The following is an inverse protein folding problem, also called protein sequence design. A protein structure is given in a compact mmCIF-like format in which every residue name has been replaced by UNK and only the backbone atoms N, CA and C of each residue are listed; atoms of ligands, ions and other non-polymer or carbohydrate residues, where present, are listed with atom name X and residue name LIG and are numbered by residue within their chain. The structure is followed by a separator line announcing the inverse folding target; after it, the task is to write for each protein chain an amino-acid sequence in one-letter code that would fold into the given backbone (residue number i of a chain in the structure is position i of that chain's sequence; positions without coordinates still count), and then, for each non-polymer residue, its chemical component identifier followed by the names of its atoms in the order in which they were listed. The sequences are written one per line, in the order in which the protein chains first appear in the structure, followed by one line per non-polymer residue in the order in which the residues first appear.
data_IF_799946021625
#
_entry.id   IF_799946021625
#
_cell.length_a   1.000
_cell.length_b   1.000
_cell.length_c   1.000
_cell.angle_alpha   90.00
_cell.angle_beta   90.00
_cell.angle_gamma   90.00
#
_symmetry.space_group_name_H-M   'P 1'
#
loop_
_entity.id
_entity.type
_entity.pdbx_description
1 polymer ?
#
# COMPACT_ATOMS: atom_id res chain seq x y z
N UNK A 1 25.26 -10.26 -14.70
CA UNK A 1 24.93 -9.56 -14.65
C UNK A 1 23.16 -9.22 -13.97
N UNK A 2 23.03 -9.23 -12.58
CA UNK A 2 21.26 -8.34 -12.34
C UNK A 2 21.17 -7.08 -12.53
N UNK A 3 20.14 -7.32 -13.44
CA UNK A 3 19.53 -5.76 -13.85
C UNK A 3 20.01 -4.98 -12.29
N UNK A 4 20.47 -3.89 -12.51
CA UNK A 4 20.21 -2.92 -11.53
C UNK A 4 19.16 -2.69 -10.95
N UNK A 5 18.18 -2.88 -9.76
CA UNK A 5 17.09 -2.13 -9.32
C UNK A 5 17.02 -0.65 -9.30
N UNK A 6 17.07 0.02 -10.34
CA UNK A 6 16.88 1.59 -10.04
C UNK A 6 15.69 2.36 -9.45
N UNK A 7 16.09 3.29 -8.78
CA UNK A 7 14.19 4.09 -7.76
C UNK A 7 13.67 5.05 -8.74
N UNK A 8 14.21 4.96 -10.30
CA UNK A 8 13.90 5.96 -11.05
C UNK A 8 13.56 4.82 -12.26
N UNK A 9 12.55 5.37 -12.96
CA UNK A 9 11.89 5.17 -14.62
C UNK A 9 13.57 5.62 -15.59
N UNK A 10 13.53 4.46 -16.28
CA UNK A 10 14.94 4.53 -17.40
C UNK A 10 14.40 5.29 -18.93
N UNK A 11 12.86 5.29 -18.61
CA UNK A 11 12.09 5.81 -19.87
C UNK A 11 11.78 7.31 -19.79
N UNK A 12 11.29 8.08 -18.90
CA UNK A 12 11.05 9.53 -18.47
C UNK A 12 11.85 9.80 -17.58
N UNK A 13 12.97 9.60 -17.01
CA UNK A 13 13.74 10.20 -16.18
C UNK A 13 15.19 10.09 -16.67
N UNK A 14 15.77 10.85 -17.38
CA UNK A 14 16.74 9.85 -18.23
C UNK A 14 17.91 11.07 -17.44
N UNK A 15 18.10 11.48 -16.24
CA UNK A 15 19.09 12.33 -15.86
C UNK A 15 18.52 13.09 -14.31
N UNK A 16 19.34 12.12 -13.34
CA UNK A 16 18.86 13.47 -11.82
C UNK A 16 18.42 14.08 -12.15
N UNK A 17 17.84 14.79 -11.15
CA UNK A 17 17.57 16.87 -11.01
C UNK A 17 18.42 17.20 -10.25
N UNK A 18 19.84 16.65 -10.11
CA UNK A 18 21.07 17.03 -9.40
C UNK A 18 22.56 16.70 -9.66
N UNK A 19 23.25 17.43 -9.74
CA UNK A 19 24.94 16.74 -9.70
C UNK A 19 25.09 15.78 -9.27
N UNK A 20 24.51 14.96 -7.95
CA UNK A 20 24.67 14.10 -6.56
C UNK A 20 24.30 13.02 -7.28
N UNK A 21 24.99 11.75 -6.94
CA UNK A 21 25.21 10.75 -7.35
C UNK A 21 23.83 9.80 -6.79
N UNK A 22 23.27 8.82 -7.76
CA UNK A 22 22.24 8.06 -7.45
C UNK A 22 22.39 7.85 -5.87
N UNK A 23 23.34 7.70 -5.54
CA UNK A 23 23.19 6.86 -3.60
C UNK A 23 23.15 8.57 -2.86
N UNK A 24 22.73 9.46 -3.48
CA UNK A 24 23.01 10.70 -2.69
C UNK A 24 21.90 11.33 -2.33
N UNK A 25 20.70 10.44 -3.63
CA UNK A 25 19.52 11.27 -3.65
C UNK A 25 18.19 10.66 -2.43
N UNK A 26 18.06 11.67 -1.73
CA UNK A 26 16.89 11.09 -0.95
C UNK A 26 15.43 11.05 -1.46
N UNK A 27 14.97 9.80 -1.57
CA UNK A 27 14.22 9.09 -1.81
C UNK A 27 12.57 9.74 -1.58
N UNK A 28 12.14 11.16 -1.73
CA UNK A 28 11.16 12.22 -1.41
C UNK A 28 9.63 10.85 -0.95
N UNK A 29 9.20 11.02 -0.24
CA UNK A 29 7.93 9.92 -0.09
C UNK A 29 7.12 10.41 -0.85
N UNK A 30 6.05 9.36 -1.17
CA UNK A 30 5.08 9.41 -1.98
C UNK A 30 3.80 10.66 -1.28
N UNK A 31 3.22 11.15 -2.38
CA UNK A 31 2.26 12.21 -1.93
C UNK A 31 1.19 11.92 -1.65
N UNK A 32 -0.01 12.21 -0.89
CA UNK A 32 -1.29 11.86 -0.06
C UNK A 32 -2.13 12.32 -1.37
N UNK A 33 -2.76 11.90 -2.18
CA UNK A 33 -3.89 12.04 -3.17
C UNK A 33 -5.43 11.91 -2.72
N UNK A 34 -6.64 12.80 -3.77
CA UNK A 34 -7.94 12.45 -4.18
C UNK A 34 -7.89 12.09 -5.28
N UNK A 35 -7.97 10.34 -5.53
CA UNK A 35 -8.41 9.62 -6.82
C UNK A 35 -8.96 8.74 -6.21
N UNK A 36 -10.04 8.68 -7.33
CA UNK A 36 -10.94 7.05 -7.45
C UNK A 36 -10.01 5.91 -7.62
N UNK A 37 -10.23 5.32 -7.06
CA UNK A 37 -9.62 3.19 -7.68
C UNK A 37 -9.72 2.96 -8.89
N UNK A 38 -11.14 3.55 -9.38
CA UNK A 38 -11.43 3.21 -11.30
C UNK A 38 -10.69 3.93 -12.10
N UNK A 39 -10.56 5.14 -11.81
CA UNK A 39 -9.78 5.99 -12.28
C UNK A 39 -8.17 5.59 -12.33
N UNK A 40 -7.42 5.86 -11.11
CA UNK A 40 -6.05 4.99 -10.79
C UNK A 40 -5.88 3.80 -11.59
N UNK A 41 -6.98 2.37 -11.41
CA UNK A 41 -6.68 1.57 -11.77
C UNK A 41 -6.29 1.72 -13.45
N UNK A 42 -7.05 2.19 -14.46
CA UNK A 42 -7.18 2.85 -15.74
C UNK A 42 -5.68 3.63 -16.08
N UNK A 43 -5.21 4.60 -15.17
CA UNK A 43 -4.33 5.39 -15.76
C UNK A 43 -2.83 4.45 -15.17
N UNK A 44 -3.29 3.42 -13.98
CA UNK A 44 -1.92 2.45 -13.80
C UNK A 44 -1.43 1.63 -15.19
N UNK A 45 -2.65 0.83 -15.58
CA UNK A 45 -2.84 0.15 -17.36
C UNK A 45 -1.77 0.78 -18.07
N UNK A 46 -2.52 1.96 -18.23
CA UNK A 46 -1.83 2.85 -19.70
C UNK A 46 -0.31 2.98 -18.99
N UNK A 47 -0.11 3.25 -18.06
CA UNK A 47 1.38 3.43 -17.37
C UNK A 47 2.63 2.31 -17.41
N UNK A 48 1.95 0.77 -16.77
CA UNK A 48 2.59 -0.11 -16.84
C UNK A 48 2.55 -1.24 -18.13
N UNK A 49 1.53 -0.23 -19.20
CA UNK A 49 2.06 -1.13 -20.99
C UNK A 49 2.76 0.44 -20.81
N UNK A 50 3.09 1.24 -20.83
CA UNK A 50 4.29 2.00 -21.27
C UNK A 50 5.84 1.44 -20.75
N UNK A 51 5.74 0.76 -20.01
CA UNK A 51 7.00 0.02 -18.81
C UNK A 51 7.24 -0.95 -18.79
N UNK A 52 6.40 -1.76 -19.90
CA UNK A 52 6.60 -3.40 -20.03
C UNK A 52 6.09 -4.01 -18.96
N UNK A 53 5.18 -3.79 -18.14
CA UNK A 53 4.52 -4.29 -17.00
C UNK A 53 5.26 -3.88 -15.69
N UNK A 54 5.90 -3.14 -15.87
CA UNK A 54 6.99 -2.81 -14.16
C UNK A 54 7.60 -1.84 -14.25
N UNK A 55 7.54 -1.10 -13.42
CA UNK A 55 8.41 0.62 -13.24
C UNK A 55 8.16 0.42 -11.35
N UNK A 56 9.43 1.38 -11.13
CA UNK A 56 9.75 1.71 -9.68
C UNK A 56 8.61 2.85 -9.21
N UNK A 57 8.24 2.01 -8.46
CA UNK A 57 7.03 3.41 -7.35
C UNK A 57 7.54 4.50 -6.75
N UNK A 58 8.64 4.92 -6.47
CA UNK A 58 9.16 6.52 -6.74
C UNK A 58 8.74 6.91 -8.03
N UNK A 59 9.20 6.61 -8.93
CA UNK A 59 8.85 6.97 -9.97
C UNK A 59 7.60 7.37 -10.48
N UNK A 60 6.53 6.96 -10.00
CA UNK A 60 5.22 6.97 -10.54
C UNK A 60 4.70 8.33 -10.64
N UNK A 61 4.76 9.77 -9.47
CA UNK A 61 4.79 10.58 -9.99
C UNK A 61 5.07 11.41 -11.34
N UNK A 62 6.83 11.28 -11.41
CA UNK A 62 7.25 11.38 -12.68
C UNK A 62 6.30 10.94 -13.82
N UNK A 63 6.45 9.24 -14.19
CA UNK A 63 5.71 9.00 -15.30
C UNK A 63 4.10 9.36 -15.72
N UNK A 64 3.56 9.54 -14.68
CA UNK A 64 2.38 10.12 -14.28
C UNK A 64 2.19 11.53 -15.43
N UNK A 65 3.42 12.74 -14.98
CA UNK A 65 2.86 14.00 -15.64
C UNK A 65 3.30 13.42 -17.11
N UNK A 66 4.55 12.98 -17.13
CA UNK A 66 5.07 12.57 -18.69
C UNK A 66 3.97 11.94 -19.66
N UNK A 67 3.88 10.63 -19.11
CA UNK A 67 2.30 10.15 -19.87
C UNK A 67 1.01 10.67 -19.68
N UNK A 68 0.58 11.90 -18.74
CA UNK A 68 -1.14 12.51 -18.84
C UNK A 68 -0.68 14.20 -19.00
N UNK A 69 0.68 14.69 -19.07
CA UNK A 69 0.76 15.88 -19.38
C UNK A 69 -0.40 16.94 -18.16
N UNK A 70 0.07 15.81 -16.89
CA UNK A 70 -1.01 16.22 -16.12
C UNK A 70 0.14 16.21 -14.80
N UNK A 71 -0.15 16.82 -13.55
CA UNK A 71 0.60 16.30 -11.87
C UNK A 71 -0.36 16.10 -11.04
N UNK A 72 -0.20 14.83 -10.24
CA UNK A 72 -1.08 14.53 -9.32
C UNK A 72 -1.46 15.51 -8.30
N UNK A 73 -2.49 15.84 -8.11
CA UNK A 73 -2.95 16.72 -7.17
C UNK A 73 -2.52 16.65 -5.88
N UNK A 74 -1.63 16.85 -4.97
CA UNK A 74 -0.93 16.71 -3.93
C UNK A 74 -2.33 17.51 -2.66
N UNK A 75 -2.74 16.58 -1.89
CA UNK A 75 -3.79 16.43 -0.92
C UNK A 75 -3.50 16.27 0.66
N UNK A 76 -3.44 17.39 1.35
CA UNK A 76 -2.93 17.48 2.89
C UNK A 76 -3.52 16.05 2.99
N UNK A 77 -5.03 16.01 2.62
CA UNK A 77 -6.72 15.29 3.25
C UNK A 77 -6.25 14.13 2.40
N UNK A 78 -5.32 13.37 1.92
CA UNK A 78 -5.84 12.72 0.69
C UNK A 78 -5.22 10.67 1.39
N UNK A 79 -5.18 10.82 0.37
CA UNK A 79 -4.94 8.83 0.60
C UNK A 79 -3.27 8.73 0.14
N UNK A 80 -2.53 8.17 0.97
CA UNK A 80 -1.09 7.89 0.69
C UNK A 80 -0.81 7.02 -1.11
N UNK A 81 -0.65 7.60 -1.76
CA UNK A 81 -0.10 7.04 -3.26
C UNK A 81 0.16 5.76 -3.39
N UNK A 82 0.80 5.42 -2.24
CA UNK A 82 1.00 3.43 -1.94
C UNK A 82 0.28 2.93 -1.88
N UNK A 83 -0.74 3.26 -0.98
CA UNK A 83 -1.41 2.71 -0.30
C UNK A 83 -2.94 2.21 -1.46
N UNK A 84 -3.01 3.69 -1.94
CA UNK A 84 -4.41 3.43 -3.51
C UNK A 84 -3.58 2.48 -4.18
N UNK A 85 -2.20 2.56 -4.55
CA UNK A 85 -1.57 1.45 -5.75
C UNK A 85 -1.53 -0.05 -5.03
N UNK A 86 -1.59 -0.35 -4.04
CA UNK A 86 -1.97 -1.15 -3.33
C UNK A 86 -3.33 -2.19 -3.01
N UNK A 87 -3.59 -1.62 -3.31
CA UNK A 87 -5.60 -1.41 -3.02
C UNK A 87 -5.74 -1.97 -5.04
N UNK A 88 -5.11 -1.70 -5.78
CA UNK A 88 -5.34 -2.25 -7.05
C UNK A 88 -5.50 -3.53 -7.47
N UNK A 89 -6.32 -4.28 -7.93
CA UNK A 89 -6.64 -5.88 -7.66
C UNK A 89 -5.50 -6.57 -9.24
N UNK A 90 -5.52 -5.53 -10.46
CA UNK A 90 -3.88 -5.82 -11.24
C UNK A 90 -2.82 -5.39 -10.86
N UNK A 91 -2.46 -4.91 -9.87
CA UNK A 91 -1.14 -4.45 -8.96
C UNK A 91 -0.71 -5.53 -8.19
N UNK A 92 0.66 -5.49 -8.21
CA UNK A 92 1.29 -5.85 -6.92
C UNK A 92 2.80 -4.99 -6.82
N UNK A 93 2.53 -4.50 -6.20
CA UNK A 93 3.71 -4.39 -4.95
C UNK A 93 5.07 -5.10 -4.33
N UNK A 94 6.43 -5.22 -5.09
CA UNK A 94 7.21 -6.20 -4.83
C UNK A 94 8.31 -4.98 -4.44
N UNK A 95 8.97 -6.07 -3.37
CA UNK A 95 10.07 -5.14 -2.74
C UNK A 95 11.41 -5.77 -3.59
N UNK A 96 12.08 -4.48 -4.30
CA UNK A 96 13.20 -4.91 -4.88
C UNK A 96 14.97 -5.17 -4.28
N UNK A 97 15.74 -5.75 -4.88
CA UNK A 97 17.14 -5.38 -4.07
C UNK A 97 17.40 -4.14 -3.82
N UNK A 98 17.32 -4.12 -2.18
CA UNK A 98 17.38 -3.13 -1.48
C UNK A 98 15.90 -2.73 -0.99
N UNK A 99 15.99 -1.14 -0.82
CA UNK A 99 14.78 -0.19 -0.09
C UNK A 99 13.69 0.27 -1.11
N UNK A 100 13.60 0.24 -2.59
CA UNK A 100 12.87 0.49 -3.24
C UNK A 100 11.85 -0.49 -4.15
N UNK A 101 10.71 -0.03 -3.80
CA UNK A 101 9.10 -1.04 -4.72
C UNK A 101 8.99 -0.34 -5.96
N UNK A 102 8.36 -1.68 -6.63
CA UNK A 102 7.86 -1.89 -7.96
C UNK A 102 6.37 -2.04 -8.29
N UNK A 103 6.06 -1.41 -8.77
CA UNK A 103 4.66 -1.63 -9.52
C UNK A 103 4.60 -2.66 -10.64
N UNK A 104 4.30 -3.41 -10.51
CA UNK A 104 4.01 -4.62 -11.34
C UNK A 104 2.46 -5.17 -11.88
N UNK A 105 2.50 -5.68 -12.95
CA UNK A 105 1.18 -5.57 -13.29
C UNK A 105 1.12 -7.38 -13.20
N UNK A 106 0.10 -7.63 -12.56
CA UNK A 106 -0.60 -8.76 -12.41
C UNK A 106 -1.64 -9.03 -12.98
N UNK A 107 -2.17 -9.71 -14.29
CA UNK A 107 -3.37 -9.52 -14.99
C UNK A 107 -4.64 -9.70 -14.03
N UNK A 108 -5.39 -9.41 -14.14
CA UNK A 108 -7.04 -8.90 -13.28
C UNK A 108 -7.12 -10.74 -13.08
N UNK A 109 -7.18 -11.40 -11.61
CA UNK A 109 -7.67 -12.64 -11.39
C UNK A 109 -8.67 -12.20 -11.35
N UNK A 110 -9.82 -13.11 -11.91
CA UNK A 110 -10.98 -13.80 -11.25
C UNK A 110 -10.81 -13.88 -9.84
N UNK A 111 -12.08 -13.78 -9.36
CA UNK A 111 -12.15 -14.10 -8.10
C UNK A 111 -12.63 -15.32 -7.86
N UNK A 112 -11.28 -16.49 -8.78
CA UNK A 112 -11.73 -17.41 -7.87
C UNK A 112 -10.82 -17.94 -6.71
N UNK A 113 -11.71 -18.00 -5.58
CA UNK A 113 -11.91 -18.31 -4.11
C UNK A 113 -10.47 -18.60 -3.89
N UNK A 114 -9.53 -17.69 -4.17
CA UNK A 114 -8.13 -17.36 -2.92
C UNK A 114 -8.71 -17.11 -1.45
N UNK A 115 -9.60 -18.25 -0.99
CA UNK A 115 -9.79 -18.02 0.45
C UNK A 115 -8.40 -17.79 1.20
N UNK A 116 -7.53 -17.32 1.66
CA UNK A 116 -6.13 -16.88 1.70
C UNK A 116 -6.42 -17.75 2.80
N UNK A 117 -6.22 -18.88 3.22
CA UNK A 117 -6.09 -19.69 4.73
C UNK A 117 -5.23 -19.20 5.40
N UNK A 118 -6.30 -18.15 6.71
CA UNK A 118 -5.90 -18.26 7.64
C UNK A 118 -5.08 -19.32 8.54
N UNK A 119 -3.80 -18.85 8.02
CA UNK A 119 -2.83 -20.16 8.56
C UNK A 119 -3.68 -20.75 10.12
N UNK A 120 -3.83 -21.71 10.03
CA UNK A 120 -3.81 -23.33 11.33
C UNK A 120 -4.55 -21.90 12.32
N UNK A 121 -5.67 -21.32 12.05
CA UNK A 121 -6.45 -20.96 13.37
C UNK A 121 -7.55 -21.91 13.89
N UNK A 122 -7.93 -22.23 14.90
CA UNK A 122 -9.12 -22.78 15.26
C UNK A 122 -10.46 -22.33 14.90
N UNK A 123 -11.63 -22.91 14.65
CA UNK A 123 -12.87 -22.15 14.02
C UNK A 123 -13.38 -21.24 14.85
N UNK A 124 -13.48 -20.94 16.29
CA UNK A 124 -13.44 -19.73 17.13
C UNK A 124 -12.77 -18.51 16.52
N UNK A 125 -11.41 -18.99 16.70
CA UNK A 125 -10.41 -17.71 16.98
C UNK A 125 -10.20 -17.08 15.37
N UNK A 126 -10.89 -17.99 14.54
CA UNK A 126 -10.91 -17.45 12.77
C UNK A 126 -12.34 -16.41 13.01
N UNK A 127 -13.58 -16.80 13.68
CA UNK A 127 -14.22 -15.81 13.80
C UNK A 127 -14.05 -14.66 14.63
N UNK A 128 -13.10 -14.51 15.69
CA UNK A 128 -12.87 -13.77 16.43
C UNK A 128 -11.74 -12.59 15.36
N UNK A 129 -10.71 -13.17 14.46
CA UNK A 129 -9.98 -12.60 13.83
C UNK A 129 -11.58 -11.53 12.84
N UNK A 130 -12.19 -12.36 12.12
CA UNK A 130 -13.32 -11.56 11.27
C UNK A 130 -14.10 -10.31 12.11
N UNK A 131 -14.23 -11.05 13.31
CA UNK A 131 -15.20 -9.84 14.04
C UNK A 131 -14.03 -8.52 14.00
N UNK A 132 -13.01 -8.45 14.95
CA UNK A 132 -11.62 -7.76 14.62
C UNK A 132 -11.45 -7.00 13.68
N UNK A 133 -11.28 -7.47 12.27
CA UNK A 133 -11.37 -7.14 10.77
C UNK A 133 -12.17 -5.97 10.91
N UNK A 134 -13.32 -6.01 11.21
CA UNK A 134 -14.79 -5.35 11.01
C UNK A 134 -14.56 -4.39 12.14
N UNK A 135 -14.02 -4.06 13.17
CA UNK A 135 -13.74 -3.27 14.24
C UNK A 135 -12.95 -2.19 13.58
N UNK A 136 -11.68 -3.04 13.28
CA UNK A 136 -10.44 -2.18 12.39
C UNK A 136 -11.23 -1.25 11.93
N UNK A 137 -11.81 -1.51 10.31
CA UNK A 137 -12.22 -0.60 9.59
C UNK A 137 -13.42 0.02 10.34
N UNK A 138 -14.17 -0.32 10.83
CA UNK A 138 -14.76 0.65 11.74
C UNK A 138 -14.04 1.88 12.25
N UNK A 139 -13.23 1.71 13.39
CA UNK A 139 -12.18 2.31 14.14
C UNK A 139 -11.47 3.35 13.01
N UNK A 140 -11.22 2.81 12.14
CA UNK A 140 -10.40 3.52 10.87
C UNK A 140 -10.89 4.45 10.13
N UNK A 141 -12.52 4.45 9.84
CA UNK A 141 -13.44 5.10 9.85
C UNK A 141 -13.68 6.40 10.28
N UNK A 142 -13.02 6.37 11.44
CA UNK A 142 -13.17 7.20 12.60
C UNK A 142 -12.18 8.57 12.61
N UNK A 143 -10.81 7.65 12.21
CA UNK A 143 -9.78 8.53 11.80
C UNK A 143 -9.54 9.50 10.41
N UNK A 144 -8.88 10.55 10.80
CA UNK A 144 -8.70 11.10 9.19
C UNK A 144 -8.06 10.14 8.47
N UNK A 145 -7.96 10.28 7.10
CA UNK A 145 -7.92 9.48 6.20
C UNK A 145 -7.70 7.91 6.01
N UNK A 146 -8.53 7.32 7.38
CA UNK A 146 -8.83 5.95 7.65
C UNK A 146 -7.15 5.33 7.98
N UNK A 147 -6.48 6.57 8.71
CA UNK A 147 -5.02 5.81 9.04
C UNK A 147 -4.98 6.42 10.66
N UNK A 148 -4.76 5.18 11.23
CA UNK A 148 -4.05 5.32 12.60
C UNK A 148 -2.38 4.87 12.86
N UNK A 149 -1.96 5.98 13.94
CA UNK A 149 -0.47 5.93 13.91
C UNK A 149 -0.21 4.69 15.00
N UNK A 150 0.38 3.47 14.37
CA UNK A 150 0.59 2.32 15.13
C UNK A 150 0.35 2.44 16.96
N UNK A 151 1.24 3.31 17.62
CA UNK A 151 1.44 3.60 18.78
C UNK A 151 -0.08 4.16 19.10
N UNK A 152 -1.18 4.53 18.34
CA UNK A 152 -2.52 5.11 19.16
C UNK A 152 -3.17 4.10 19.01
N UNK A 153 -2.93 2.91 18.04
CA UNK A 153 -3.78 2.13 17.80
C UNK A 153 -4.67 2.04 19.45
N UNK A 154 -4.26 1.26 20.04
CA UNK A 154 -4.55 0.56 21.55
C UNK A 154 -5.53 1.79 22.54
N UNK A 155 -4.94 3.00 22.56
CA UNK A 155 -5.68 4.09 22.98
C UNK A 155 -7.36 4.46 22.26
N UNK A 156 -7.20 4.39 21.18
CA UNK A 156 -8.26 4.99 20.26
C UNK A 156 -8.79 3.58 19.84
N UNK A 157 -8.80 2.24 20.11
CA UNK A 157 -9.79 0.86 19.68
C UNK A 157 -10.42 1.25 21.20
N UNK A 158 -9.36 1.48 22.56
CA UNK A 158 -10.09 1.99 23.68
C UNK A 158 -11.14 2.70 24.35
N UNK A 159 -11.03 3.56 23.56
CA UNK A 159 -11.70 4.86 23.72
C UNK A 159 -13.29 4.62 22.54
N UNK A 160 -13.07 4.14 21.60
CA UNK A 160 -13.85 3.34 20.40
C UNK A 160 -14.93 2.60 20.99
N UNK A 161 -14.32 1.41 21.54
CA UNK A 161 -15.07 0.53 21.57
C UNK A 161 -15.56 0.09 23.19
N UNK A 162 -14.99 0.65 24.04
CA UNK A 162 -15.09 0.82 25.39
C UNK A 162 -14.52 -0.37 26.18
N UNK A 163 -13.56 -1.17 25.52
CA UNK A 163 -13.13 -2.36 25.92
C UNK A 163 -11.65 -2.16 25.12
N UNK A 164 -10.73 -2.81 26.80
CA UNK A 164 -9.10 -2.73 25.88
C UNK A 164 -9.13 -4.33 24.98
N UNK A 165 -8.06 -3.61 23.54
CA UNK A 165 -7.99 -4.48 22.67
C UNK A 165 -7.06 -5.93 23.58
N UNK A 166 -6.99 -6.77 23.43
CA UNK A 166 -6.35 -7.84 24.32
C UNK A 166 -6.21 -9.04 22.81
N UNK A 167 -4.60 -8.68 22.73
CA UNK A 167 -3.80 -9.28 21.65
C UNK A 167 -4.14 -10.84 21.49
N UNK A 168 -3.80 -10.99 23.02
CA UNK A 168 -3.89 -12.90 23.11
C UNK A 168 -5.16 -13.60 22.98
N UNK A 169 -6.36 -12.50 23.08
CA UNK A 169 -7.67 -13.13 22.37
C UNK A 169 -7.97 -13.04 21.18
N UNK A 170 -7.02 -13.09 20.23
CA UNK A 170 -6.97 -13.09 19.08
C UNK A 170 -5.76 -14.51 18.44
N UNK A 171 -5.17 -15.03 19.90
CA UNK A 171 -4.35 -15.71 19.41
C UNK A 171 -2.85 -15.54 19.21
N UNK A 172 -2.64 -13.63 19.13
CA UNK A 172 -1.16 -13.51 18.57
C UNK A 172 -0.54 -13.08 20.11
N UNK A 173 0.94 -12.22 20.34
CA UNK A 173 1.74 -12.10 21.61
C UNK A 173 2.23 -10.54 21.06
N UNK A 174 1.86 -10.62 19.87
CA UNK A 174 2.83 -8.83 19.57
C UNK A 174 1.31 -8.12 19.13
N UNK A 175 1.15 -6.99 18.57
CA UNK A 175 -0.27 -6.12 18.07
C UNK A 175 0.32 -6.34 16.83
N UNK A 176 1.66 -5.86 16.39
CA UNK A 176 1.82 -6.15 14.80
C UNK A 176 1.75 -7.13 13.94
N UNK A 177 1.91 -8.61 14.59
CA UNK A 177 1.67 -9.91 14.41
C UNK A 177 -0.27 -9.99 13.76
N UNK A 178 -0.99 -9.21 14.83
CA UNK A 178 -2.27 -9.73 14.66
C UNK A 178 -2.62 -8.59 13.15
N UNK A 179 -2.53 -7.52 13.06
CA UNK A 179 -2.41 -6.80 12.24
C UNK A 179 -1.93 -7.04 10.84
N UNK A 180 -0.62 -8.07 10.92
CA UNK A 180 -0.23 -8.58 9.82
C UNK A 180 -0.93 -9.68 9.35
N UNK A 181 -1.57 -10.14 10.14
CA UNK A 181 -2.89 -11.48 9.73
C UNK A 181 -3.72 -11.01 9.12
N UNK A 182 -3.85 -9.63 9.29
CA UNK A 182 -5.22 -9.01 8.37
C UNK A 182 -4.62 -8.11 7.50
N UNK A 183 -3.82 -8.34 6.62
CA UNK A 183 -3.23 -7.83 5.44
C UNK A 183 -4.20 -6.59 4.59
N UNK A 184 -5.34 -7.96 4.38
CA UNK A 184 -6.98 -7.15 3.44
C UNK A 184 -7.63 -6.18 4.07
N UNK A 185 -7.17 -5.53 5.22
CA UNK A 185 -7.76 -4.90 5.89
C UNK A 185 -6.94 -3.51 6.17
N UNK A 186 -5.43 -4.04 6.54
CA UNK A 186 -4.61 -2.84 6.83
C UNK A 186 -3.32 -3.32 6.43
N UNK A 187 -2.67 -2.19 6.23
CA UNK A 187 -1.16 -2.14 5.48
C UNK A 187 -0.56 -1.02 6.47
#
# INVERSE_FOLDING_TARGET
DTPLDLPFCTIHMQKPVSDKGWAEQEMAALPNVMITLSFLENAMNSLLACHGGSMPLPGLPTCWQEVFGEVMNIEEEGVPLEHLVSCLPSIELRQGNGSVKYLVWVGRKTPTENHEEIKCVSPPLANQLALFSRELVDLLKTAPHCQLPFNRFIPAYHHHFGRQCRVADYGFTKLIDLLEALTTTVQ
#
